data_IF_585984371527
#
_entry.id   IF_585984371527
#
_cell.length_a   1.000
_cell.length_b   1.000
_cell.length_c   1.000
_cell.angle_alpha   90.00
_cell.angle_beta   90.00
_cell.angle_gamma   90.00
#
_symmetry.space_group_name_H-M   'P 1'
#
loop_
_entity.id
_entity.type
_entity.pdbx_description
1 polymer ?
#
# COMPACT_ATOMS: atom_id res chain seq x y z
N UNK A 1 0.88 25.51 5.00
CA UNK A 1 1.80 24.17 5.23
C UNK A 1 2.22 22.56 4.71
N UNK A 2 3.19 23.01 4.68
CA UNK A 2 3.91 21.70 4.26
C UNK A 2 3.05 20.54 4.31
N UNK A 3 2.37 19.52 3.80
CA UNK A 3 1.79 18.20 4.33
C UNK A 3 2.39 17.02 4.04
N UNK A 4 2.75 16.93 5.87
CA UNK A 4 3.80 15.67 6.06
C UNK A 4 3.22 14.56 5.17
N UNK A 5 3.38 14.14 4.22
CA UNK A 5 3.11 12.78 3.79
C UNK A 5 3.43 11.19 4.02
N UNK A 6 2.95 10.52 4.92
CA UNK A 6 3.44 9.39 5.40
C UNK A 6 3.08 8.49 4.46
N UNK A 7 4.72 8.00 3.98
CA UNK A 7 4.56 7.04 3.23
C UNK A 7 4.00 5.62 3.37
N UNK A 8 3.94 5.31 4.75
CA UNK A 8 3.36 3.83 5.18
C UNK A 8 2.03 4.26 5.34
N UNK A 9 0.88 5.55 5.10
CA UNK A 9 0.30 5.41 4.63
C UNK A 9 -0.29 5.94 3.23
N UNK A 10 0.34 5.47 2.64
CA UNK A 10 0.24 5.44 0.95
C UNK A 10 -0.19 4.26 0.69
N UNK A 11 -1.43 4.60 -0.98
CA UNK A 11 -2.05 3.82 -0.88
C UNK A 11 -0.82 2.26 -1.90
N UNK A 12 -0.22 2.80 -2.13
CA UNK A 12 1.05 1.55 -2.58
C UNK A 12 1.28 0.60 -2.36
N UNK A 13 0.92 0.82 -0.74
CA UNK A 13 1.32 -0.25 0.51
C UNK A 13 0.46 -1.23 0.97
N UNK A 14 -0.73 -0.33 0.55
CA UNK A 14 -2.14 -1.41 0.45
C UNK A 14 -2.21 -2.10 1.84
N UNK A 15 -2.04 -0.11 2.99
CA UNK A 15 -1.96 -1.30 4.63
C UNK A 15 -3.73 -1.56 4.40
N UNK A 16 -4.35 -2.60 5.78
CA UNK A 16 -5.08 -2.92 6.37
C UNK A 16 -5.21 -2.32 7.92
N UNK A 17 -6.17 -2.13 8.52
CA UNK A 17 -6.28 -1.62 9.41
C UNK A 17 -5.87 -2.63 10.36
N UNK A 18 -5.38 -2.91 11.47
CA UNK A 18 -5.11 -3.83 12.83
C UNK A 18 -5.89 -4.55 12.66
N UNK A 19 -7.25 -3.89 13.07
CA UNK A 19 -8.60 -4.66 13.41
C UNK A 19 -9.14 -5.33 12.33
N UNK A 20 -8.91 -5.15 11.01
CA UNK A 20 -9.45 -5.90 10.03
C UNK A 20 -8.85 -7.21 9.39
N UNK A 21 -9.75 -8.28 10.74
CA UNK A 21 -8.56 -9.44 10.31
C UNK A 21 -9.21 -10.47 9.45
N UNK A 22 -10.04 -10.34 8.69
CA UNK A 22 -10.34 -11.10 7.47
C UNK A 22 -9.44 -10.47 6.42
N UNK A 23 -9.22 -9.17 6.14
CA UNK A 23 -8.00 -8.88 5.32
C UNK A 23 -7.07 -9.03 5.26
N UNK A 24 -6.54 -9.46 6.76
CA UNK A 24 -5.22 -9.98 7.21
C UNK A 24 -5.11 -11.37 6.58
N UNK A 25 -5.95 -12.39 6.44
CA UNK A 25 -6.34 -13.30 6.07
C UNK A 25 -6.24 -13.87 4.63
N UNK A 26 -6.41 -12.64 3.34
CA UNK A 26 -6.26 -12.96 2.07
C UNK A 26 -5.26 -13.02 1.82
N UNK A 27 -4.99 -14.06 1.72
CA UNK A 27 -3.76 -15.06 0.95
C UNK A 27 -3.03 -14.09 -0.27
N UNK A 28 -3.93 -14.46 -1.38
CA UNK A 28 -3.35 -12.99 -2.72
C UNK A 28 -3.14 -11.84 -2.37
N UNK A 29 -3.64 -11.20 -1.50
CA UNK A 29 -2.66 -9.72 -0.93
C UNK A 29 -1.83 -9.83 -0.97
N UNK A 30 -0.99 -11.26 -0.30
CA UNK A 30 0.45 -10.54 -0.16
C UNK A 30 1.49 -11.21 -1.28
N UNK A 31 0.86 -11.24 -2.26
CA UNK A 31 1.35 -11.42 -3.56
C UNK A 31 1.43 -10.76 -4.98
N UNK A 32 0.11 -9.98 -4.22
CA UNK A 32 -0.53 -8.68 -4.94
C UNK A 32 0.65 -7.86 -5.60
N UNK A 33 1.21 -7.40 -6.68
CA UNK A 33 2.59 -6.42 -7.13
C UNK A 33 1.49 -5.29 -7.51
N UNK A 34 2.18 -3.96 -6.69
CA UNK A 34 1.68 -2.91 -7.10
C UNK A 34 2.09 -2.32 -8.32
N UNK A 35 1.86 -1.71 -9.24
CA UNK A 35 2.31 -0.85 -10.08
C UNK A 35 2.62 0.76 -10.18
N UNK A 36 2.59 1.21 -8.74
CA UNK A 36 2.60 2.31 -8.59
C UNK A 36 3.95 2.62 -8.52
N UNK A 37 4.84 1.86 -8.09
CA UNK A 37 6.30 2.31 -8.99
C UNK A 37 6.69 2.39 -10.31
N UNK A 38 6.06 1.71 -10.66
CA UNK A 38 6.34 1.57 -12.40
C UNK A 38 6.32 3.03 -13.16
N UNK A 39 5.32 3.92 -12.44
CA UNK A 39 5.60 5.12 -12.85
C UNK A 39 6.95 5.69 -12.24
N UNK A 40 7.71 5.27 -11.55
CA UNK A 40 9.20 6.27 -10.90
C UNK A 40 9.72 5.93 -11.63
N UNK A 41 10.10 4.49 -12.29
CA UNK A 41 11.23 4.08 -13.27
C UNK A 41 10.92 4.59 -14.56
N UNK A 42 9.72 4.93 -15.03
CA UNK A 42 9.49 5.09 -16.19
C UNK A 42 9.95 6.73 -16.68
N UNK A 43 10.23 7.20 -15.93
CA UNK A 43 10.67 8.99 -15.52
C UNK A 43 12.03 9.38 -16.43
#
# INVERSE_FOLDING_TARGET
MTEIRQITKDNAYDAVAPDDFPAMMEVDRYNARSTAFDKIISA
#
